data_IF_049185785553
#
_entry.id   IF_049185785553
#
_cell.length_a   1.000
_cell.length_b   1.000
_cell.length_c   1.000
_cell.angle_alpha   90.00
_cell.angle_beta   90.00
_cell.angle_gamma   90.00
#
_symmetry.space_group_name_H-M   'P 1'
#
loop_
_entity.id
_entity.type
_entity.pdbx_description
1 polymer ?
#
# COMPACT_ATOMS: atom_id res chain seq x y z
N UNK A 1 10.63 0.69 26.89
CA UNK A 1 9.24 0.40 27.81
C UNK A 1 8.10 0.13 26.81
N UNK A 2 8.27 0.37 25.92
CA UNK A 2 6.78 -0.45 25.48
C UNK A 2 6.64 -1.91 24.82
N UNK A 3 7.88 -2.73 24.65
CA UNK A 3 8.44 -3.50 24.28
C UNK A 3 7.85 -4.54 25.25
N UNK A 4 7.54 -4.22 26.69
CA UNK A 4 6.94 -4.98 27.57
C UNK A 4 5.97 -5.03 28.11
N UNK A 5 4.69 -4.29 27.07
CA UNK A 5 3.52 -4.55 27.00
C UNK A 5 2.82 -5.35 26.46
N UNK A 6 4.26 -6.19 25.37
CA UNK A 6 2.85 -7.08 24.36
C UNK A 6 4.10 -8.87 25.42
N UNK A 7 4.53 -8.45 26.20
CA UNK A 7 5.18 -9.72 27.25
C UNK A 7 4.21 -10.05 28.55
N UNK A 8 3.62 -9.41 28.56
CA UNK A 8 2.49 -8.91 29.81
C UNK A 8 1.28 -10.22 29.19
N UNK A 9 0.82 -11.17 30.47
CA UNK A 9 -0.71 -11.51 30.43
C UNK A 9 -1.39 -10.18 30.41
N UNK A 10 -2.13 -10.51 29.65
CA UNK A 10 -3.60 -9.67 29.60
C UNK A 10 -2.77 -8.18 28.84
N UNK A 11 -1.58 -7.99 28.22
CA UNK A 11 -0.97 -6.99 27.41
C UNK A 11 -1.71 -7.20 26.36
N UNK A 12 -0.45 -5.80 25.19
CA UNK A 12 -1.05 -5.70 23.83
C UNK A 12 -0.99 -6.72 23.18
N UNK A 13 -2.18 -6.81 22.45
CA UNK A 13 -2.60 -8.02 21.28
C UNK A 13 -1.41 -7.84 19.91
N UNK A 14 -0.61 -9.24 19.74
CA UNK A 14 -0.03 -8.53 18.16
C UNK A 14 -0.31 -8.55 16.78
N UNK A 15 -1.86 -8.58 17.03
CA UNK A 15 -2.61 -8.02 15.89
C UNK A 15 -3.43 -6.49 16.49
N UNK A 16 -3.93 -6.17 15.17
CA UNK A 16 -5.31 -5.16 15.56
C UNK A 16 -6.39 -6.13 16.19
N UNK A 17 -6.97 -5.41 17.62
CA UNK A 17 -8.44 -5.52 18.14
C UNK A 17 -9.28 -4.75 18.42
N UNK A 18 -10.32 -4.81 17.80
CA UNK A 18 -11.65 -3.55 18.15
C UNK A 18 -11.79 -3.99 19.59
N UNK A 19 -11.82 -4.80 20.48
CA UNK A 19 -11.78 -4.52 21.85
C UNK A 19 -10.73 -3.87 22.91
N UNK A 20 -9.34 -3.67 22.22
CA UNK A 20 -8.16 -3.05 22.63
C UNK A 20 -8.40 -1.41 22.23
N UNK A 21 -8.81 -1.18 20.90
CA UNK A 21 -8.70 0.16 20.97
C UNK A 21 -9.89 0.74 19.62
N UNK A 22 -10.49 1.76 19.78
CA UNK A 22 -11.56 2.21 18.90
C UNK A 22 -11.33 2.68 17.54
N UNK A 23 -9.46 2.91 17.40
CA UNK A 23 -9.24 3.07 16.27
C UNK A 23 -8.91 1.52 14.97
N UNK A 24 -9.13 0.72 16.41
CA UNK A 24 -9.01 -0.42 15.22
C UNK A 24 -10.23 -1.19 14.81
N UNK A 25 -9.87 -0.63 13.45
CA UNK A 25 -11.32 -1.10 12.85
C UNK A 25 -11.61 -2.71 12.22
N UNK A 26 -11.28 -3.14 12.20
CA UNK A 26 -11.11 -4.75 11.97
C UNK A 26 -10.46 -5.88 12.51
N UNK A 27 -10.81 -6.68 13.47
CA UNK A 27 -9.98 -8.26 14.09
C UNK A 27 -9.56 -8.76 13.37
N UNK A 28 -7.84 -9.02 12.97
CA UNK A 28 -7.45 -9.74 12.03
C UNK A 28 -6.25 -10.24 12.55
N UNK A 29 -5.54 -11.39 12.01
CA UNK A 29 -4.38 -12.00 12.26
C UNK A 29 -4.01 -12.79 10.66
N UNK A 30 -4.74 -12.75 9.67
CA UNK A 30 -4.88 -13.06 8.64
C UNK A 30 -3.81 -12.14 7.53
N UNK A 31 -3.18 -12.44 6.77
CA UNK A 31 -2.80 -11.66 5.55
C UNK A 31 -3.34 -11.71 4.36
N UNK A 32 -3.69 -10.39 3.47
CA UNK A 32 -4.09 -10.29 2.69
C UNK A 32 -5.53 -10.19 2.46
N UNK A 33 -5.93 -9.47 3.86
CA UNK A 33 -7.59 -9.36 4.16
C UNK A 33 -7.96 -8.13 3.78
N UNK A 34 -7.10 -7.29 3.85
CA UNK A 34 -7.35 -5.87 4.34
C UNK A 34 -8.30 -4.69 3.01
N UNK A 35 -7.56 -5.45 1.82
CA UNK A 35 -9.00 -4.83 0.64
C UNK A 35 -9.94 -5.24 1.07
N UNK A 36 -10.09 -6.50 1.14
CA UNK A 36 -11.52 -7.08 1.40
C UNK A 36 -12.38 -6.44 2.64
N UNK A 37 -11.65 -5.87 3.79
CA UNK A 37 -12.37 -5.48 4.95
C UNK A 37 -13.00 -4.03 4.43
N UNK A 38 -11.85 -3.45 3.66
CA UNK A 38 -11.70 -1.95 3.46
C UNK A 38 -13.11 -1.94 2.55
N UNK A 39 -13.27 -2.87 1.49
CA UNK A 39 -14.62 -2.83 0.25
C UNK A 39 -15.92 -3.16 1.01
N UNK A 40 -15.83 -4.16 2.04
CA UNK A 40 -17.05 -4.24 2.99
C UNK A 40 -17.50 -2.67 3.81
N UNK A 41 -16.60 -1.75 4.21
CA UNK A 41 -16.14 -0.94 5.00
C UNK A 41 -17.40 0.29 4.09
N UNK A 42 -16.00 0.56 2.48
CA UNK A 42 -16.72 1.61 1.74
C UNK A 42 -18.18 0.74 1.07
N UNK A 43 -19.18 -0.16 1.12
CA UNK A 43 -19.98 -0.66 1.29
C UNK A 43 -21.05 -0.17 1.91
N UNK A 44 -20.88 -0.38 2.76
CA UNK A 44 -21.56 0.00 4.58
C UNK A 44 -22.03 1.66 4.34
N UNK A 45 -20.12 1.87 3.98
CA UNK A 45 -20.85 3.62 4.06
C UNK A 45 -21.34 4.38 3.04
N UNK A 46 -21.46 3.53 2.00
CA UNK A 46 -22.11 3.89 1.07
C UNK A 46 -23.97 3.42 0.86
N UNK A 47 -23.99 2.66 1.60
CA UNK A 47 -25.37 2.06 2.19
C UNK A 47 -26.05 2.83 3.40
N UNK A 48 -25.37 3.55 4.20
CA UNK A 48 -25.75 4.16 5.21
C UNK A 48 -25.61 5.95 4.43
N UNK A 49 -24.94 6.14 3.20
CA UNK A 49 -24.90 7.47 3.21
C UNK A 49 -24.04 8.42 4.07
N UNK A 50 -23.18 7.62 4.61
CA UNK A 50 -22.34 8.46 5.34
C UNK A 50 -21.11 8.62 4.46
N UNK A 51 -20.05 9.92 5.49
CA UNK A 51 -19.22 10.62 4.41
C UNK A 51 -17.95 10.64 5.21
N UNK A 52 -16.97 9.43 5.16
CA UNK A 52 -15.87 9.11 5.32
C UNK A 52 -15.08 8.72 4.70
N UNK A 53 -13.99 8.44 4.42
CA UNK A 53 -12.35 8.10 3.85
C UNK A 53 -12.36 6.37 4.52
N UNK A 54 -12.13 5.77 3.61
CA UNK A 54 -11.77 4.11 3.87
C UNK A 54 -10.31 3.91 2.63
N UNK A 55 -9.52 3.93 3.58
CA UNK A 55 -8.42 3.26 3.03
C UNK A 55 -7.99 1.93 3.54
N UNK A 56 -7.02 0.78 2.88
CA UNK A 56 -6.59 -0.15 3.33
C UNK A 56 -4.93 -0.11 2.66
N UNK A 57 -4.26 -0.66 4.00
CA UNK A 57 -3.05 -0.39 3.75
C UNK A 57 -2.73 -2.30 3.65
N UNK A 58 -1.76 -2.45 2.64
CA UNK A 58 -1.41 -4.01 1.60
C UNK A 58 0.36 -4.10 1.37
N UNK A 59 0.51 -4.89 2.37
CA UNK A 59 1.92 -5.11 1.75
C UNK A 59 2.22 -5.75 0.72
N UNK A 60 3.24 -5.66 -0.41
CA UNK A 60 3.50 -6.36 -1.74
C UNK A 60 3.21 -7.75 -1.48
N UNK A 61 4.00 -8.56 -0.43
CA UNK A 61 3.81 -10.09 0.11
C UNK A 61 2.21 -10.32 -0.02
N UNK A 62 1.65 -9.82 0.69
CA UNK A 62 0.12 -9.85 1.10
C UNK A 62 -0.58 -9.55 0.23
N UNK A 63 -0.05 -8.90 -1.33
CA UNK A 63 -0.66 -8.36 -2.46
C UNK A 63 -0.75 -9.63 -3.28
N UNK A 64 -0.02 -10.43 -3.04
CA UNK A 64 0.22 -11.86 -3.89
C UNK A 64 -1.23 -12.81 -3.18
N UNK A 65 -1.34 -12.85 -2.15
CA UNK A 65 -3.12 -13.68 -1.58
C UNK A 65 -4.05 -13.99 -2.95
N UNK A 66 -4.65 -14.77 -2.97
CA UNK A 66 -5.79 -14.84 -3.46
C UNK A 66 -7.14 -13.81 -3.43
N UNK A 67 -7.10 -13.65 -1.90
CA UNK A 67 -8.25 -12.84 -1.59
C UNK A 67 -8.26 -11.33 -2.18
N UNK A 68 -6.89 -11.01 -2.20
CA UNK A 68 -6.27 -9.43 -2.38
C UNK A 68 -7.09 -9.45 -3.88
N UNK A 69 -7.02 -10.23 -4.99
CA UNK A 69 -7.03 -10.06 -6.05
C UNK A 69 -8.37 -10.47 -6.38
N UNK A 70 -9.39 -10.91 -5.55
CA UNK A 70 -11.07 -10.98 -5.44
C UNK A 70 -11.24 -9.42 -5.49
N UNK A 71 -10.97 -9.23 -3.84
CA UNK A 71 -11.59 -7.63 -3.31
C UNK A 71 -11.25 -6.69 -4.62
N UNK A 72 -10.07 -6.81 -5.24
CA UNK A 72 -9.45 -5.86 -6.49
C UNK A 72 -10.58 -5.79 -7.68
N UNK A 73 -10.95 -6.90 -7.60
CA UNK A 73 -12.12 -7.41 -9.14
C UNK A 73 -13.00 -6.68 -8.71
N UNK A 74 -13.55 -7.24 -7.46
CA UNK A 74 -14.79 -6.19 -7.07
C UNK A 74 -14.72 -4.61 -6.91
N UNK A 75 -13.48 -4.03 -6.49
CA UNK A 75 -13.28 -2.32 -6.33
C UNK A 75 -12.90 -2.08 -7.45
N UNK A 76 -12.67 -2.80 -8.67
CA UNK A 76 -12.70 -2.08 -10.02
C UNK A 76 -14.02 -1.70 -10.40
N UNK A 77 -15.37 -2.12 -9.80
CA UNK A 77 -16.77 -1.49 -10.10
C UNK A 77 -17.34 -0.28 -9.32
N UNK A 78 -16.01 -0.51 -8.26
CA UNK A 78 -16.49 0.83 -7.27
C UNK A 78 -16.99 2.32 -8.00
N UNK A 79 -18.10 3.05 -7.72
CA UNK A 79 -18.18 4.58 -8.11
C UNK A 79 -17.46 5.55 -6.76
N UNK A 80 -17.23 5.18 -6.04
CA UNK A 80 -17.24 5.90 -4.84
C UNK A 80 -15.84 5.79 -4.18
N UNK A 81 -15.37 6.46 -3.37
CA UNK A 81 -13.67 7.15 -3.10
C UNK A 81 -13.61 5.60 -2.37
N UNK A 82 -12.54 4.77 -2.72
CA UNK A 82 -11.59 3.72 -1.93
C UNK A 82 -10.40 3.83 -2.02
N UNK A 83 -9.47 4.04 -0.63
CA UNK A 83 -7.95 4.19 -1.39
C UNK A 83 -7.40 3.09 -0.86
N UNK A 84 -6.31 2.50 -1.31
CA UNK A 84 -5.75 1.61 -1.23
C UNK A 84 -4.36 1.24 -1.38
N UNK A 85 -3.22 1.54 0.14
CA UNK A 85 -2.09 1.63 -0.21
C UNK A 85 -1.34 0.85 -0.24
N UNK A 86 -0.68 0.36 -1.32
CA UNK A 86 0.31 -0.87 -1.51
C UNK A 86 1.76 -0.23 -1.27
N UNK A 87 2.24 -0.84 0.31
CA UNK A 87 3.26 -0.71 0.91
C UNK A 87 4.53 -1.54 0.27
N UNK A 88 5.29 -1.11 -0.55
CA UNK A 88 5.98 -2.08 -1.49
C UNK A 88 7.51 -1.82 -0.85
N UNK A 89 8.01 -2.95 0.15
CA UNK A 89 9.29 -2.89 0.62
C UNK A 89 10.38 -4.21 0.67
N UNK A 90 9.37 -4.92 -0.55
CA UNK A 90 10.57 -6.05 -1.91
C UNK A 90 10.34 -7.37 -0.31
N UNK A 91 9.84 -7.20 0.73
CA UNK A 91 10.33 -8.89 0.94
C UNK A 91 8.53 -8.83 2.20
N UNK A 92 8.60 -9.93 2.45
CA UNK A 92 7.78 -10.23 3.81
C UNK A 92 8.68 -11.05 4.22
N UNK A 93 8.60 -12.42 4.92
CA UNK A 93 9.83 -12.70 5.53
C UNK A 93 10.52 -12.80 5.44
N UNK A 94 10.71 -13.19 3.68
CA UNK A 94 11.47 -13.68 2.70
C UNK A 94 11.56 -12.95 1.31
N UNK A 95 12.07 -13.01 0.49
CA UNK A 95 11.95 -12.40 -0.98
C UNK A 95 10.75 -12.80 -1.53
N UNK A 96 9.53 -11.66 -1.80
CA UNK A 96 8.88 -12.34 -2.69
C UNK A 96 9.19 -13.27 -4.13
N UNK A 97 8.28 -14.29 -3.90
CA UNK A 97 8.48 -14.59 -5.28
C UNK A 97 6.97 -15.01 -6.30
N UNK A 98 7.49 -14.84 -7.76
CA UNK A 98 6.31 -15.03 -8.80
C UNK A 98 5.94 -13.78 -9.72
N UNK A 99 4.54 -13.86 -9.96
CA UNK A 99 4.49 -12.55 -11.05
C UNK A 99 4.54 -11.10 -10.87
N UNK A 100 4.19 -10.70 -9.86
CA UNK A 100 3.49 -9.73 -9.12
C UNK A 100 4.70 -9.16 -8.70
N UNK A 101 5.54 -10.26 -7.78
CA UNK A 101 6.82 -8.95 -7.27
C UNK A 101 7.76 -8.82 -8.42
N UNK A 102 7.76 -9.78 -9.46
CA UNK A 102 8.86 -9.70 -10.56
C UNK A 102 7.94 -8.06 -11.07
N UNK A 103 6.86 -7.89 -11.64
CA UNK A 103 6.24 -6.66 -11.66
C UNK A 103 6.22 -5.65 -11.15
N UNK A 104 6.29 -5.72 -10.09
CA UNK A 104 5.87 -4.59 -9.09
C UNK A 104 8.13 -4.31 -9.15
N UNK A 105 8.99 -5.05 -9.37
CA UNK A 105 10.12 -4.87 -9.12
C UNK A 105 10.64 -4.10 -10.58
N UNK A 106 9.99 -4.02 -11.46
CA UNK A 106 10.40 -3.45 -12.97
C UNK A 106 9.48 -2.22 -12.79
N UNK A 107 8.52 -1.93 -12.13
CA UNK A 107 7.79 -0.41 -11.67
C UNK A 107 8.87 0.36 -10.93
N UNK A 108 9.79 -0.56 -10.36
CA UNK A 108 10.20 0.35 -8.83
C UNK A 108 11.55 0.73 -9.55
N UNK A 109 12.18 0.20 -11.08
CA UNK A 109 13.29 0.48 -11.92
C UNK A 109 13.04 1.34 -12.42
N UNK A 110 11.94 2.01 -12.81
CA UNK A 110 11.79 3.36 -13.88
C UNK A 110 11.00 4.63 -12.80
N UNK A 111 12.38 4.85 -12.14
CA UNK A 111 12.73 5.98 -11.74
C UNK A 111 12.78 7.26 -12.40
N UNK A 112 12.35 7.29 -13.42
CA UNK A 112 12.53 8.24 -14.60
C UNK A 112 10.68 8.41 -14.79
N UNK A 113 10.20 7.98 -14.59
CA UNK A 113 8.59 7.71 -15.23
C UNK A 113 8.18 8.99 -14.75
N UNK A 114 8.09 9.43 -13.03
CA UNK A 114 7.43 10.28 -12.19
C UNK A 114 8.08 11.77 -12.54
N UNK A 115 8.86 11.87 -12.47
CA UNK A 115 9.50 13.04 -13.29
C UNK A 115 9.45 13.39 -14.65
N UNK A 116 9.51 12.52 -15.63
CA UNK A 116 8.72 12.48 -16.97
C UNK A 116 7.52 13.02 -16.72
N UNK A 117 6.35 12.24 -16.25
CA UNK A 117 5.22 12.49 -16.55
C UNK A 117 4.68 13.98 -15.70
N UNK A 118 5.37 14.11 -14.66
CA UNK A 118 5.18 15.31 -14.12
C UNK A 118 5.42 16.69 -14.28
N UNK A 119 6.54 16.59 -15.27
CA UNK A 119 7.96 17.55 -16.24
C UNK A 119 6.96 18.07 -17.48
N UNK A 120 6.19 16.35 -18.54
CA UNK A 120 5.95 16.74 -19.18
C UNK A 120 4.27 17.67 -19.39
N UNK A 121 3.18 16.94 -18.43
CA UNK A 121 2.16 17.22 -17.81
C UNK A 121 2.30 19.18 -17.71
N UNK A 122 3.13 19.34 -16.58
CA UNK A 122 3.70 20.43 -16.09
C UNK A 122 3.85 21.66 -17.51
N UNK A 123 4.86 21.26 -18.49
CA UNK A 123 5.38 21.86 -19.29
C UNK A 123 4.12 22.19 -20.42
N UNK A 124 3.43 20.59 -20.84
CA UNK A 124 2.50 21.25 -22.13
C UNK A 124 0.92 21.73 -21.72
N UNK A 125 0.95 21.96 -19.99
CA UNK A 125 0.05 23.06 -19.49
C UNK A 125 0.20 24.40 -19.90
N UNK A 126 1.78 24.54 -20.12
CA UNK A 126 1.97 26.10 -19.65
C UNK A 126 2.42 26.80 -21.28
N UNK A 127 2.42 26.00 -22.29
CA UNK A 127 2.29 26.39 -23.67
C UNK A 127 0.83 26.83 -24.29
N UNK A 128 0.67 27.67 -24.72
CA UNK A 128 -0.48 27.95 -25.86
C UNK A 128 -0.85 26.79 -26.59
N UNK A 129 -2.15 26.05 -26.74
CA UNK A 129 -2.46 25.12 -27.46
C UNK A 129 -1.89 23.41 -26.50
N UNK A 130 -1.97 23.98 -25.41
CA UNK A 130 -1.41 22.75 -24.87
C UNK A 130 -2.51 21.45 -24.80
N UNK A 131 -3.50 21.92 -24.63
CA UNK A 131 -4.69 21.14 -24.62
C UNK A 131 -5.20 20.02 -25.83
N UNK A 132 -5.02 20.82 -26.57
CA UNK A 132 -5.29 20.05 -27.96
C UNK A 132 -3.70 18.90 -28.24
N UNK A 133 -2.49 19.28 -28.15
CA UNK A 133 -1.67 18.09 -27.78
C UNK A 133 -1.73 17.24 -27.22
N UNK A 134 -2.48 17.39 -25.84
CA UNK A 134 -2.80 16.55 -24.85
C UNK A 134 -3.65 15.12 -25.44
N UNK A 135 -4.93 15.60 -25.79
CA UNK A 135 -6.02 15.13 -26.64
C UNK A 135 -4.88 14.12 -27.96
N UNK A 136 -4.35 14.74 -28.64
CA UNK A 136 -3.78 13.94 -29.90
C UNK A 136 -2.92 12.88 -28.83
N UNK A 137 -1.99 13.14 -28.28
CA UNK A 137 -0.82 12.09 -27.35
C UNK A 137 -2.15 11.23 -26.58
N UNK A 138 -3.22 11.35 -26.16
CA UNK A 138 -3.95 10.06 -25.81
C UNK A 138 -4.81 9.45 -27.09
N UNK A 139 -4.89 10.38 -28.23
CA UNK A 139 -5.36 9.18 -29.09
C UNK A 139 -4.19 8.49 -29.96
N UNK A 140 -2.55 8.75 -29.53
CA UNK A 140 -1.63 8.27 -30.18
C UNK A 140 -1.46 7.21 -29.64
N UNK A 141 -1.51 6.87 -28.20
CA UNK A 141 -1.29 6.03 -27.45
C UNK A 141 -1.80 4.49 -28.06
N UNK A 142 -2.41 4.19 -29.26
CA UNK A 142 -3.24 2.87 -29.49
C UNK A 142 -1.85 2.58 -30.10
N UNK A 143 -0.82 2.65 -30.90
CA UNK A 143 0.15 2.11 -31.47
C UNK A 143 1.75 2.17 -30.54
N UNK A 144 1.49 2.34 -29.75
CA UNK A 144 2.71 2.06 -28.63
C UNK A 144 2.82 1.13 -27.61
N UNK A 145 2.00 0.46 -28.27
CA UNK A 145 2.30 -1.11 -27.68
C UNK A 145 2.90 -1.78 -26.61
N UNK A 146 3.99 -1.27 -26.87
CA UNK A 146 5.58 -2.04 -25.90
C UNK A 146 6.07 -1.41 -24.81
N UNK A 147 6.13 -0.23 -24.37
CA UNK A 147 6.29 0.22 -23.25
C UNK A 147 5.02 -0.15 -21.86
N UNK A 148 5.73 -1.31 -21.36
CA UNK A 148 5.13 -1.54 -19.76
C UNK A 148 4.93 -0.58 -18.84
N UNK A 149 3.76 0.11 -19.12
CA UNK A 149 3.77 1.55 -18.01
C UNK A 149 3.37 0.90 -16.46
N UNK A 150 4.67 1.53 -16.01
CA UNK A 150 3.71 1.06 -14.29
C UNK A 150 2.43 1.24 -13.61
N UNK A 151 2.07 0.32 -13.20
CA UNK A 151 0.88 0.35 -12.60
C UNK A 151 -0.64 -0.18 -13.57
N UNK A 152 0.46 -0.24 -15.07
CA UNK A 152 -0.64 -0.87 -16.27
C UNK A 152 -2.08 -2.39 -15.68
N UNK A 153 -1.21 -2.96 -15.13
CA UNK A 153 -2.19 -4.26 -14.52
C UNK A 153 -3.64 -3.61 -14.00
N UNK A 154 -3.41 -2.45 -12.97
CA UNK A 154 -4.58 -2.23 -12.17
C UNK A 154 -5.49 -1.08 -13.26
N UNK A 155 -4.32 -0.18 -13.50
CA UNK A 155 -5.48 0.36 -14.74
C UNK A 155 -6.66 -0.43 -15.80
N UNK A 156 -6.13 -1.36 -16.05
CA UNK A 156 -6.92 -2.44 -17.31
C UNK A 156 -8.03 -3.05 -16.17
N UNK A 157 -7.60 -3.26 -14.84
CA UNK A 157 -9.25 -3.53 -14.03
C UNK A 157 -9.86 -2.78 -13.95
N UNK A 158 -9.06 -1.62 -14.46
CA UNK A 158 -10.49 -0.18 -13.70
C UNK A 158 -9.79 0.52 -12.47
N UNK A 159 -8.83 0.12 -12.08
CA UNK A 159 -7.91 1.06 -10.85
C UNK A 159 -7.30 1.47 -11.08
N UNK A 160 -7.56 3.04 -10.66
CA UNK A 160 -6.73 4.56 -10.68
C UNK A 160 -5.19 4.49 -10.54
N UNK A 161 -4.51 4.24 -10.68
CA UNK A 161 -2.61 4.28 -10.36
C UNK A 161 -1.84 5.18 -9.84
N UNK A 162 -1.56 5.44 -8.36
CA UNK A 162 -0.76 6.75 -7.94
C UNK A 162 0.61 6.09 -7.56
N UNK A 163 1.52 6.43 -8.16
CA UNK A 163 2.84 6.18 -7.61
C UNK A 163 4.02 5.38 -9.31
N UNK A 164 5.18 4.87 -8.33
CA UNK A 164 5.39 4.83 -7.64
C UNK A 164 5.85 5.99 -6.21
N UNK A 165 5.66 6.27 -5.12
CA UNK A 165 6.03 7.58 -4.53
C UNK A 165 7.37 6.67 -3.38
N UNK A 166 7.92 7.60 -2.79
CA UNK A 166 8.57 7.36 -1.65
C UNK A 166 7.98 7.53 -0.21
N UNK A 167 8.04 5.94 0.59
CA UNK A 167 6.98 6.32 1.52
C UNK A 167 7.48 6.86 2.96
N UNK A 168 9.06 7.22 2.42
CA UNK A 168 9.67 7.94 3.44
C UNK A 168 9.60 10.04 3.23
N UNK A 169 8.93 9.85 2.16
CA UNK A 169 8.61 11.01 2.50
C UNK A 169 7.15 11.89 2.22
N UNK A 170 7.20 12.20 3.26
CA UNK A 170 5.76 12.67 4.08
C UNK A 170 4.94 13.79 3.26
N UNK A 171 6.03 14.98 3.04
CA UNK A 171 4.68 15.80 2.21
C UNK A 171 4.43 14.99 0.67
N UNK A 172 5.27 14.69 0.37
CA UNK A 172 4.59 13.67 -1.13
C UNK A 172 3.67 12.87 -0.91
N UNK A 173 3.90 12.06 0.06
CA UNK A 173 2.14 11.13 1.16
C UNK A 173 1.28 12.04 1.00
N UNK A 174 1.07 13.32 1.56
CA UNK A 174 0.43 14.36 1.85
C UNK A 174 -0.23 14.38 0.61
N UNK A 175 0.63 15.05 -0.29
CA UNK A 175 -0.03 15.52 -2.25
C UNK A 175 -0.74 14.78 -2.06
N UNK A 176 -0.26 13.31 -2.22
CA UNK A 176 -0.45 12.03 -2.85
C UNK A 176 -1.73 11.53 -2.43
N UNK A 177 -2.16 12.10 -1.53
CA UNK A 177 -3.30 11.35 -0.51
C UNK A 177 -4.94 12.45 -1.05
N UNK A 178 -4.05 13.60 -0.98
CA UNK A 178 -4.98 14.90 -1.14
C UNK A 178 -5.37 14.53 -2.94
N UNK A 179 -4.81 14.06 -3.90
CA UNK A 179 -5.31 13.24 -5.02
C UNK A 179 -6.19 12.56 -5.40
N UNK A 180 -5.51 11.33 -4.18
CA UNK A 180 -6.23 10.31 -4.38
C UNK A 180 -7.93 10.08 -3.48
N UNK A 181 -8.23 11.30 -2.82
CA UNK A 181 -9.10 11.72 -2.02
C UNK A 181 -10.02 11.95 -3.22
N UNK A 182 -9.82 12.76 -4.15
CA UNK A 182 -11.07 13.44 -5.12
C UNK A 182 -10.93 12.57 -6.17
N UNK A 183 -10.24 11.64 -6.05
CA UNK A 183 -11.16 10.12 -7.46
C UNK A 183 -12.42 9.33 -7.34
N UNK A 184 -12.90 9.52 -7.88
CA UNK A 184 -14.23 8.66 -7.98
C UNK A 184 -13.62 6.87 -8.41
N UNK A 185 -14.15 6.40 -7.61
CA UNK A 185 -13.87 4.78 -7.54
C UNK A 185 -12.36 4.09 -6.85
N UNK A 186 -11.85 3.20 -6.88
CA UNK A 186 -10.81 2.51 -6.93
C UNK A 186 -9.50 3.25 -6.70
N UNK A 187 -8.70 3.36 -6.10
CA UNK A 187 -7.33 4.30 -6.32
C UNK A 187 -6.39 3.37 -5.62
N UNK A 188 -5.12 3.02 -6.31
CA UNK A 188 -4.22 2.46 -5.56
C UNK A 188 -3.01 3.58 -5.59
N UNK A 189 -2.49 3.90 -4.14
CA UNK A 189 -1.24 4.57 -4.11
C UNK A 189 -0.20 3.38 -3.79
N UNK A 190 0.86 3.45 -4.47
CA UNK A 190 1.93 2.71 -4.68
C UNK A 190 3.13 3.00 -4.17
N UNK A 191 3.35 2.83 -2.56
CA UNK A 191 4.53 3.75 -1.85
C UNK A 191 5.50 2.66 -1.47
N UNK A 192 6.45 2.94 -1.72
CA UNK A 192 7.64 2.35 -1.96
C UNK A 192 8.36 2.56 -0.51
N UNK A 193 9.18 1.42 0.39
CA UNK A 193 9.37 1.74 1.58
C UNK A 193 10.91 0.60 1.72
N UNK A 194 11.92 1.27 2.64
CA UNK A 194 12.85 0.74 3.03
C UNK A 194 12.34 -0.30 4.44
N UNK A 195 12.39 -1.68 4.55
CA UNK A 195 11.93 -1.99 5.84
C UNK A 195 13.17 -1.83 6.67
N UNK A 196 12.53 -1.38 8.45
CA UNK A 196 13.81 -1.36 9.41
C UNK A 196 14.52 -0.13 9.47
N UNK A 197 13.86 0.96 8.13
CA UNK A 197 13.98 2.29 8.09
C UNK A 197 14.36 3.05 9.32
N UNK A 198 15.83 3.57 9.49
CA UNK A 198 15.80 4.49 10.76
C UNK A 198 16.43 4.02 11.85
N UNK A 199 15.98 2.46 12.11
CA UNK A 199 16.61 1.77 12.82
C UNK A 199 18.37 0.37 12.24
N UNK A 200 19.54 1.08 12.39
CA UNK A 200 20.40 0.33 11.42
C UNK A 200 20.26 -1.39 11.95
N UNK A 201 19.83 -1.82 13.06
CA UNK A 201 20.01 -3.28 13.33
C UNK A 201 18.74 -4.10 12.54
N UNK A 202 17.45 -3.62 12.14
CA UNK A 202 16.61 -4.12 11.35
C UNK A 202 17.08 -4.19 9.81
N UNK A 203 17.30 -3.09 9.13
CA UNK A 203 17.95 -2.42 8.15
C UNK A 203 18.85 -3.32 7.49
N UNK A 204 20.04 -4.23 8.66
CA UNK A 204 20.80 -4.94 8.16
C UNK A 204 20.35 -6.21 8.37
N UNK A 205 19.17 -6.48 8.92
CA UNK A 205 18.78 -8.01 9.41
C UNK A 205 17.25 -7.83 9.26
N UNK A 206 16.51 -7.16 8.16
CA UNK A 206 15.18 -7.29 7.93
C UNK A 206 14.14 -8.60 8.09
N UNK A 207 14.46 -9.65 8.03
CA UNK A 207 13.71 -10.64 8.05
C UNK A 207 13.89 -11.17 10.00
N UNK A 208 14.67 -11.17 10.19
CA UNK A 208 14.81 -11.44 11.51
C UNK A 208 14.32 -10.06 12.54
N UNK A 209 13.80 -9.15 12.79
CA UNK A 209 12.91 -8.41 12.99
C UNK A 209 11.66 -8.02 12.23
N UNK A 210 11.04 -9.01 11.40
CA UNK A 210 10.36 -9.13 10.76
C UNK A 210 8.92 -9.38 11.85
N UNK A 211 9.10 -10.27 12.30
CA UNK A 211 8.01 -10.34 13.76
C UNK A 211 8.76 -10.50 15.02
N UNK A 212 9.36 -9.76 16.00
CA UNK A 212 9.42 -10.22 17.49
C UNK A 212 8.87 -10.94 18.27
N UNK A 213 8.30 -12.00 18.29
CA UNK A 213 7.55 -12.77 19.56
C UNK A 213 8.00 -11.49 21.10
N UNK A 214 7.26 -12.28 21.74
CA UNK A 214 7.37 -11.60 23.44
C UNK A 214 8.22 -12.43 23.83
N UNK A 215 9.37 -11.80 24.54
CA UNK A 215 10.44 -12.40 25.52
C UNK A 215 9.92 -12.91 26.97
N UNK A 216 9.96 -14.37 27.11
CA UNK A 216 9.92 -14.93 28.42
C UNK A 216 10.35 -14.84 29.20
N UNK A 217 10.54 -13.76 30.08
CA UNK A 217 11.39 -13.72 31.12
C UNK A 217 11.36 -14.63 32.09
N UNK A 218 10.59 -15.64 31.75
CA UNK A 218 10.95 -16.72 33.13
C UNK A 218 12.23 -17.82 32.66
N UNK A 219 12.91 -17.80 31.58
CA UNK A 219 13.86 -17.96 31.13
C UNK A 219 15.13 -17.34 31.91
N UNK A 220 14.92 -16.41 31.97
CA UNK A 220 16.18 -15.10 32.81
C UNK A 220 16.19 -15.60 34.20
N UNK A 221 15.55 -16.17 35.10
CA UNK A 221 15.42 -16.03 35.96
C UNK A 221 16.11 -17.36 36.63
N UNK A 222 15.76 -18.38 36.08
CA UNK A 222 16.47 -19.95 36.13
C UNK A 222 17.92 -20.30 36.52
N UNK A 223 18.64 -19.19 35.68
CA UNK A 223 20.19 -19.28 36.50
C UNK A 223 20.64 -18.91 37.63
N UNK A 224 19.90 -17.94 38.39
CA UNK A 224 19.90 -17.19 39.53
C UNK A 224 19.92 -17.70 41.03
N UNK A 225 19.15 -19.11 41.05
CA UNK A 225 18.79 -19.63 41.79
C UNK A 225 19.78 -21.09 41.71
N UNK A 226 20.63 -21.06 41.71
CA UNK A 226 21.75 -22.24 41.46
C UNK A 226 23.24 -21.96 42.01
#
# INVERSE_FOLDING_TARGET
SEMCIRDRFGGMSGFPKRNESHFDAFDTGHSSTSISAGLGLVKARDLKNEHYSVVSVIGDGALTGGMAYEALNNASSLKTNFIIVLNDNTMSIAKNVGGVPHMLSNIRSSDSYYDLKENVTNTLYKLPGGDHIVERIKKTKSNLKQIILPGQMFECMGISYLGPVNGHDIEKLIKVFHVAKRINGAVIIHVVTHKGHGYKPAERNPAKFHGIGPVSYTHLTLPTIA
#
